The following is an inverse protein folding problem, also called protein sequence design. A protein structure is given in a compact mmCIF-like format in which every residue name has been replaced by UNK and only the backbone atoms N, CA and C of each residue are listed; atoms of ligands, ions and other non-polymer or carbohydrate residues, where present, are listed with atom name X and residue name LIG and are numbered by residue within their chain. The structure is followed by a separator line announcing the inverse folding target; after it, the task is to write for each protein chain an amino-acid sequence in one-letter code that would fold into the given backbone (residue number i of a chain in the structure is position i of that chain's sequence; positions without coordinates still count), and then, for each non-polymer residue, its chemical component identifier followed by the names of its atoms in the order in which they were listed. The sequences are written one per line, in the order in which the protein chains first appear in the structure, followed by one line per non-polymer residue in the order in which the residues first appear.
data_IF_652818724970
#
_entry.id   IF_652818724970
#
_cell.length_a   1.000
_cell.length_b   1.000
_cell.length_c   1.000
_cell.angle_alpha   90.00
_cell.angle_beta   90.00
_cell.angle_gamma   90.00
#
_symmetry.space_group_name_H-M   'P 1'
#
loop_
_entity.id
_entity.type
_entity.pdbx_description
1 polymer ?
#
# COMPACT_ATOMS: atom_id res chain seq x y z
N UNK A 1 -24.21 23.31 -15.46
CA UNK A 1 -23.04 23.78 -15.95
C UNK A 1 -22.23 22.64 -15.74
N UNK A 2 -21.85 22.11 -16.71
CA UNK A 2 -20.91 20.97 -16.70
C UNK A 2 -19.20 21.38 -16.63
N UNK A 3 -19.01 21.10 -15.32
CA UNK A 3 -17.40 21.22 -15.36
C UNK A 3 -16.55 20.67 -16.26
N UNK A 4 -15.71 21.33 -16.77
CA UNK A 4 -14.89 20.29 -17.90
C UNK A 4 -13.91 19.09 -17.02
N UNK A 5 -13.33 18.59 -17.72
CA UNK A 5 -12.97 17.37 -17.12
C UNK A 5 -11.24 17.71 -16.41
N UNK A 6 -10.62 17.73 -15.60
CA UNK A 6 -9.77 18.59 -14.96
C UNK A 6 -8.71 17.82 -15.56
N UNK A 7 -7.87 18.99 -16.60
CA UNK A 7 -6.42 18.75 -17.84
C UNK A 7 -5.40 18.36 -16.29
N UNK A 8 -5.26 17.14 -16.58
CA UNK A 8 -3.81 17.04 -15.16
C UNK A 8 -2.98 16.28 -15.99
N UNK A 9 -1.30 16.64 -15.90
CA UNK A 9 -0.86 16.23 -16.53
C UNK A 9 0.39 15.04 -16.28
N UNK A 10 0.98 14.39 -17.19
CA UNK A 10 1.70 13.29 -16.78
C UNK A 10 2.73 13.72 -15.37
N UNK A 11 2.75 13.09 -14.64
CA UNK A 11 3.26 13.21 -13.45
C UNK A 11 5.27 13.13 -13.64
N UNK A 12 5.58 12.47 -14.98
CA UNK A 12 6.99 11.79 -15.69
C UNK A 12 7.49 13.00 -16.19
N UNK A 13 6.69 13.36 -17.45
CA UNK A 13 7.31 14.28 -18.44
C UNK A 13 6.07 16.04 -18.52
N UNK A 14 5.59 15.88 -18.10
CA UNK A 14 4.62 17.33 -18.18
C UNK A 14 4.19 17.06 -18.88
N UNK A 15 3.46 16.53 -19.92
CA UNK A 15 2.60 16.55 -20.96
C UNK A 15 1.15 16.78 -20.23
N UNK A 16 0.70 17.77 -21.24
CA UNK A 16 -1.00 18.03 -20.55
C UNK A 16 -2.14 17.87 -21.26
N UNK A 17 -1.65 17.54 -22.63
CA UNK A 17 -2.21 17.09 -23.72
C UNK A 17 -3.04 15.71 -24.07
N UNK A 18 -1.97 14.78 -23.05
CA UNK A 18 -2.68 13.03 -23.27
C UNK A 18 -3.79 12.99 -22.15
N UNK A 19 -4.99 12.79 -23.45
CA UNK A 19 -5.82 12.24 -22.52
C UNK A 19 -6.18 11.51 -21.95
N UNK A 20 -5.35 10.22 -22.39
CA UNK A 20 -5.27 8.78 -21.51
C UNK A 20 -4.13 8.80 -20.74
N UNK A 21 -4.62 8.92 -19.39
CA UNK A 21 -3.38 8.34 -18.38
C UNK A 21 -4.18 7.46 -17.75
N UNK A 22 -3.08 6.42 -16.98
CA UNK A 22 -2.97 5.59 -16.09
C UNK A 22 -2.52 5.89 -15.14
N UNK A 23 -2.77 5.14 -13.89
CA UNK A 23 -2.66 5.40 -12.64
C UNK A 23 -1.51 4.55 -12.04
N UNK A 24 -0.29 4.44 -11.56
CA UNK A 24 0.61 3.54 -11.07
C UNK A 24 1.06 3.84 -9.46
N UNK A 25 1.05 2.75 -9.25
CA UNK A 25 1.58 2.87 -7.34
C UNK A 25 3.07 2.50 -8.27
N UNK A 26 4.30 3.28 -7.31
CA UNK A 26 5.43 2.97 -7.34
C UNK A 26 5.95 3.87 -6.13
N UNK A 27 6.60 2.79 -5.62
CA UNK A 27 6.88 2.72 -3.96
C UNK A 27 6.07 3.49 -3.48
N UNK A 28 4.54 3.41 -3.31
CA UNK A 28 3.78 3.22 -2.37
C UNK A 28 2.79 4.51 -2.74
N UNK A 29 3.57 5.40 -3.83
CA UNK A 29 3.14 6.52 -4.20
C UNK A 29 2.36 6.65 -5.62
N UNK A 30 0.58 7.17 -5.30
CA UNK A 30 0.36 7.19 -6.59
C UNK A 30 0.65 8.08 -8.18
N UNK A 31 0.78 8.02 -8.90
CA UNK A 31 1.41 8.74 -10.25
C UNK A 31 0.27 8.43 -10.83
N UNK A 32 0.03 9.51 -11.62
CA UNK A 32 -0.64 9.44 -12.87
C UNK A 32 0.57 10.10 -14.13
N UNK A 33 0.30 8.32 -14.65
CA UNK A 33 1.30 8.51 -15.91
C UNK A 33 0.83 8.48 -17.46
N UNK A 34 0.88 9.07 -18.51
CA UNK A 34 0.73 8.91 -19.88
C UNK A 34 1.21 7.59 -20.51
N UNK A 35 0.29 7.25 -21.04
CA UNK A 35 0.68 6.01 -21.88
C UNK A 35 1.79 5.52 -22.03
N UNK A 36 2.71 6.54 -22.98
CA UNK A 36 4.12 6.13 -23.20
C UNK A 36 4.80 6.22 -21.97
N UNK A 37 4.80 6.77 -20.98
CA UNK A 37 5.68 7.02 -19.29
C UNK A 37 5.31 5.65 -18.84
N UNK A 38 4.09 4.96 -18.67
CA UNK A 38 3.93 3.67 -18.59
C UNK A 38 4.91 2.98 -18.88
N UNK A 39 4.81 2.91 -20.55
CA UNK A 39 5.69 1.49 -21.27
C UNK A 39 6.95 2.27 -21.08
N UNK A 40 7.56 3.01 -20.85
CA UNK A 40 8.90 3.62 -20.71
C UNK A 40 9.41 2.96 -19.47
N UNK A 41 8.86 3.14 -18.37
CA UNK A 41 9.04 2.75 -17.03
C UNK A 41 9.17 1.36 -17.11
N UNK A 42 8.28 1.02 -17.40
CA UNK A 42 7.88 -1.15 -17.71
C UNK A 42 8.39 -1.81 -18.70
N UNK A 43 9.74 -1.00 -19.37
CA UNK A 43 10.18 -1.95 -20.50
C UNK A 43 10.41 -3.26 -21.00
N UNK A 44 10.31 -4.23 -19.56
CA UNK A 44 10.57 -5.34 -19.55
C UNK A 44 9.52 -6.16 -19.16
N UNK A 45 7.98 -5.75 -19.65
CA UNK A 45 6.89 -6.47 -19.20
C UNK A 45 6.17 -6.33 -20.39
N UNK A 46 6.46 -5.71 -21.26
CA UNK A 46 5.83 -6.41 -22.37
C UNK A 46 6.80 -6.32 -23.87
N UNK A 47 6.36 -7.23 -25.08
CA UNK A 47 7.47 -6.83 -26.36
C UNK A 47 6.72 -5.46 -26.80
N UNK A 48 8.05 -4.75 -27.35
CA UNK A 48 7.54 -3.26 -27.96
C UNK A 48 7.29 -3.33 -29.26
N UNK A 49 7.38 -5.01 -29.86
CA UNK A 49 7.38 -4.93 -31.58
C UNK A 49 5.25 -5.75 -31.65
N UNK A 50 4.95 -6.17 -30.79
CA UNK A 50 3.71 -6.64 -30.51
C UNK A 50 2.88 -6.11 -29.61
N UNK A 51 3.17 -5.53 -28.63
CA UNK A 51 2.70 -4.77 -27.45
C UNK A 51 1.93 -5.86 -26.64
N UNK A 52 2.58 -7.52 -26.67
CA UNK A 52 2.03 -8.45 -25.42
C UNK A 52 2.33 -8.44 -24.49
N UNK A 53 1.63 -7.91 -23.43
CA UNK A 53 2.09 -8.13 -21.92
C UNK A 53 2.40 -9.29 -21.36
N UNK A 54 3.50 -9.36 -20.59
CA UNK A 54 3.94 -10.60 -19.97
C UNK A 54 3.02 -10.61 -18.86
N UNK A 55 2.08 -11.21 -18.48
CA UNK A 55 1.41 -11.72 -17.39
C UNK A 55 1.72 -12.51 -16.63
N UNK A 56 2.75 -13.30 -16.70
CA UNK A 56 3.56 -14.25 -15.78
C UNK A 56 5.14 -14.27 -15.83
N UNK A 57 6.28 -14.80 -14.86
CA UNK A 57 7.50 -14.97 -15.33
C UNK A 57 7.54 -15.83 -16.73
N UNK A 58 8.39 -15.52 -17.89
CA UNK A 58 8.18 -16.48 -19.23
C UNK A 58 8.49 -17.29 -19.17
N UNK A 59 7.46 -18.54 -19.21
CA UNK A 59 7.85 -20.12 -19.41
C UNK A 59 9.02 -19.94 -20.07
N UNK A 60 9.66 -21.26 -19.99
CA UNK A 60 10.70 -21.62 -21.27
C UNK A 60 10.22 -21.74 -22.36
N UNK A 61 9.03 -21.63 -22.79
CA UNK A 61 8.06 -21.42 -24.07
C UNK A 61 8.09 -20.66 -24.78
N UNK A 62 8.49 -18.81 -24.01
CA UNK A 62 8.20 -17.73 -24.87
C UNK A 62 9.91 -17.41 -24.80
N UNK A 63 10.68 -17.69 -25.79
CA UNK A 63 12.30 -17.15 -26.04
C UNK A 63 12.27 -15.34 -26.68
N UNK A 64 12.90 -14.92 -25.61
CA UNK A 64 13.23 -13.68 -25.57
C UNK A 64 14.43 -13.05 -26.41
N UNK A 65 14.28 -11.99 -26.85
CA UNK A 65 15.96 -11.20 -26.84
C UNK A 65 16.24 -9.91 -25.72
N UNK A 66 16.87 -9.15 -25.26
CA UNK A 66 16.91 -8.74 -24.61
C UNK A 66 17.59 -7.36 -25.50
N UNK A 67 16.99 -5.96 -25.64
CA UNK A 67 17.69 -4.73 -25.82
C UNK A 67 19.06 -4.42 -25.40
N UNK A 68 20.45 -3.98 -26.46
CA UNK A 68 21.47 -4.23 -25.68
C UNK A 68 21.70 -2.64 -24.61
N UNK A 69 20.52 -1.74 -24.68
CA UNK A 69 20.80 -0.63 -24.35
C UNK A 69 19.62 -0.76 -23.08
N UNK A 70 18.88 -1.22 -22.35
CA UNK A 70 17.37 -1.41 -22.00
C UNK A 70 17.29 -2.61 -21.63
N UNK A 71 16.52 -3.01 -20.48
CA UNK A 71 15.95 -4.13 -20.22
C UNK A 71 14.69 -4.58 -20.74
N UNK A 72 14.58 -3.76 -21.67
CA UNK A 72 13.33 -4.25 -22.56
C UNK A 72 13.74 -5.86 -23.42
N UNK A 73 12.47 -6.41 -23.37
CA UNK A 73 12.44 -7.66 -23.79
C UNK A 73 11.58 -7.68 -24.90
N UNK A 74 11.42 -8.39 -26.18
CA UNK A 74 11.14 -8.82 -27.03
C UNK A 74 10.70 -10.52 -27.75
N UNK A 75 9.64 -10.68 -28.29
CA UNK A 75 9.47 -11.91 -28.58
C UNK A 75 10.63 -12.77 -29.61
N UNK A 76 11.23 -13.58 -29.59
CA UNK A 76 12.67 -14.02 -30.84
C UNK A 76 11.64 -13.51 -32.54
N UNK A 77 10.00 -14.05 -31.88
CA UNK A 77 9.40 -14.35 -33.22
C UNK A 77 8.68 -12.83 -33.58
N UNK A 78 9.38 -12.00 -33.09
CA UNK A 78 8.88 -10.45 -33.46
C UNK A 78 10.04 -10.08 -33.78
N UNK A 79 11.21 -10.67 -34.29
CA UNK A 79 12.40 -10.07 -34.95
C UNK A 79 12.33 -10.11 -36.40
N UNK A 80 12.98 -9.54 -37.37
CA UNK A 80 13.25 -10.38 -38.60
C UNK A 80 14.80 -11.15 -38.86
N UNK A 81 14.02 -11.76 -39.66
CA UNK A 81 14.89 -13.07 -40.04
C UNK A 81 15.86 -13.00 -41.27
N UNK A 82 17.42 -13.59 -40.70
CA UNK A 82 17.70 -13.90 -39.50
C UNK A 82 17.70 -12.59 -38.43
N UNK A 83 17.41 -12.87 -37.58
CA UNK A 83 17.88 -12.35 -35.91
C UNK A 83 19.30 -11.25 -36.16
N UNK A 84 19.17 -9.65 -35.98
CA UNK A 84 20.48 -9.24 -35.67
C UNK A 84 21.69 -9.31 -34.85
N UNK A 85 22.59 -9.36 -35.15
CA UNK A 85 23.70 -9.68 -34.02
C UNK A 85 23.55 -8.87 -32.57
N UNK A 86 23.38 -7.36 -32.43
CA UNK A 86 22.76 -6.88 -31.62
C UNK A 86 21.55 -6.06 -31.62
N UNK A 87 20.21 -6.43 -31.09
CA UNK A 87 19.33 -5.92 -30.80
C UNK A 87 19.24 -4.62 -30.56
N UNK A 88 18.14 -3.44 -30.91
CA UNK A 88 18.17 -2.75 -30.57
C UNK A 88 16.47 -2.48 -30.40
N UNK A 89 15.87 -2.16 -29.07
CA UNK A 89 14.66 -2.15 -29.32
C UNK A 89 13.76 -0.79 -29.71
N UNK A 90 12.52 -1.00 -30.26
CA UNK A 90 12.14 0.42 -31.60
C UNK A 90 12.35 1.68 -30.62
N UNK A 91 12.10 2.20 -29.06
CA UNK A 91 12.57 3.08 -28.51
C UNK A 91 14.18 3.56 -27.95
N UNK A 92 14.93 2.36 -28.28
CA UNK A 92 16.59 2.98 -28.30
C UNK A 92 17.07 2.73 -29.70
N UNK A 93 16.72 2.73 -30.94
CA UNK A 93 17.17 2.67 -32.18
C UNK A 93 16.56 3.84 -32.65
N UNK A 94 15.33 4.48 -32.24
CA UNK A 94 14.97 5.71 -32.74
C UNK A 94 15.13 6.93 -31.26
N UNK A 95 15.53 8.19 -31.57
CA UNK A 95 15.62 8.99 -29.61
C UNK A 95 14.11 9.77 -30.00
N UNK A 96 13.42 10.13 -31.14
CA UNK A 96 12.36 10.60 -31.64
C UNK A 96 11.10 9.04 -31.56
N UNK A 97 11.22 8.36 -31.04
CA UNK A 97 10.17 6.93 -30.69
C UNK A 97 9.33 7.52 -29.19
N UNK A 98 7.83 7.37 -30.25
CA UNK A 98 7.09 7.92 -29.22
C UNK A 98 5.55 6.42 -29.69
N UNK A 99 5.76 5.69 -28.18
CA UNK A 99 4.55 4.75 -28.51
C UNK A 99 3.13 5.12 -28.42
N UNK A 100 3.02 6.29 -28.32
CA UNK A 100 1.02 6.93 -28.16
C UNK A 100 1.38 8.14 -29.17
N UNK A 101 0.38 8.60 -30.05
CA UNK A 101 0.74 9.23 -30.53
C UNK A 101 -0.16 11.20 -30.06
N UNK A 102 -0.48 12.14 -30.10
CA UNK A 102 -1.26 13.08 -30.00
C UNK A 102 -2.40 13.22 -29.57
N UNK A 103 -3.12 13.84 -29.03
CA UNK A 103 -4.84 13.60 -28.97
C UNK A 103 -5.46 13.78 -30.14
N UNK A 104 -4.70 14.33 -31.62
CA UNK A 104 -5.28 15.39 -32.58
C UNK A 104 -5.28 13.53 -33.18
N UNK A 105 -4.85 12.65 -33.28
CA UNK A 105 -4.68 11.35 -33.94
C UNK A 105 -5.61 10.67 -33.77
N UNK A 106 -6.23 10.24 -34.82
CA UNK A 106 -7.61 8.72 -34.57
C UNK A 106 -6.89 7.79 -33.67
N UNK A 107 -7.36 6.66 -33.39
CA UNK A 107 -7.27 5.90 -32.67
C UNK A 107 -7.24 4.69 -33.41
N UNK A 108 -6.36 3.87 -33.95
CA UNK A 108 -6.22 2.95 -35.04
C UNK A 108 -6.15 1.33 -34.08
N UNK A 109 -6.26 0.65 -34.78
CA UNK A 109 -5.46 -0.90 -34.04
C UNK A 109 -4.59 -0.81 -33.15
N UNK A 110 -3.70 -0.61 -34.13
CA UNK A 110 -1.95 -0.11 -33.39
C UNK A 110 -2.19 0.33 -31.89
N UNK A 111 -2.55 1.58 -31.91
CA UNK A 111 -2.66 2.31 -30.71
C UNK A 111 -3.55 1.83 -29.64
N UNK A 112 -4.67 0.91 -30.50
CA UNK A 112 -5.49 0.58 -29.07
C UNK A 112 -4.69 -0.63 -29.04
N UNK A 113 -4.12 -1.45 -29.24
CA UNK A 113 -2.87 -2.31 -28.58
C UNK A 113 -2.32 -1.91 -27.82
N UNK A 114 -1.36 -0.75 -28.19
CA UNK A 114 -0.83 -0.24 -27.56
C UNK A 114 -1.47 0.04 -25.80
N UNK A 115 -2.24 1.02 -25.74
CA UNK A 115 -3.43 1.18 -24.49
C UNK A 115 -3.65 0.20 -23.84
N UNK A 116 -4.07 -0.56 -24.64
CA UNK A 116 -4.46 -2.14 -23.72
C UNK A 116 -2.89 -2.70 -22.94
N UNK A 117 -2.34 -2.47 -24.00
CA UNK A 117 -0.79 -2.98 -23.12
C UNK A 117 -0.29 -1.93 -22.19
N UNK A 118 -0.69 -1.11 -22.00
CA UNK A 118 -0.51 0.04 -20.91
C UNK A 118 -0.95 -0.11 -19.67
N UNK A 119 -2.25 -0.61 -19.75
CA UNK A 119 -3.73 -0.73 -18.97
C UNK A 119 -3.08 -2.12 -18.33
N UNK A 120 -2.71 -2.94 -18.90
CA UNK A 120 -2.29 -4.26 -18.38
C UNK A 120 -1.19 -3.80 -17.42
N UNK A 121 0.10 -3.60 -17.71
CA UNK A 121 1.04 -2.90 -17.57
C UNK A 121 0.29 -2.05 -16.30
N UNK A 122 -0.23 -1.44 -15.88
CA UNK A 122 -0.63 -0.10 -14.68
C UNK A 122 -1.54 -1.35 -13.72
N UNK A 123 -2.42 -1.96 -14.07
CA UNK A 123 -3.41 -2.97 -13.38
C UNK A 123 -2.28 -4.15 -13.15
N UNK A 124 -1.17 -4.57 -13.61
CA UNK A 124 -0.39 -5.42 -12.77
C UNK A 124 0.64 -4.97 -11.75
N UNK A 125 0.59 -3.50 -11.56
CA UNK A 125 1.31 -2.52 -10.83
C UNK A 125 0.30 -2.50 -10.00
N UNK A 126 -1.16 -1.67 -9.85
CA UNK A 126 -2.01 -1.67 -9.16
C UNK A 126 -2.13 -2.73 -8.18
N UNK A 127 -2.37 -4.34 -8.92
CA UNK A 127 -2.33 -5.90 -7.97
C UNK A 127 -1.27 -6.05 -6.98
N UNK A 128 -0.08 -5.36 -7.57
CA UNK A 128 1.19 -5.72 -6.66
C UNK A 128 1.34 -5.10 -5.48
N UNK A 129 0.89 -3.91 -5.83
CA UNK A 129 0.54 -2.78 -4.95
C UNK A 129 -0.47 -3.51 -3.60
N UNK A 130 -1.38 -3.43 -3.93
CA UNK A 130 -3.01 -3.97 -3.30
C UNK A 130 -2.54 -5.61 -2.24
N UNK A 131 -1.88 -6.46 -3.10
CA UNK A 131 -1.16 -7.45 -2.56
C UNK A 131 -0.02 -6.82 -1.17
N UNK A 132 0.56 -6.14 -1.60
CA UNK A 132 1.27 -5.67 -0.51
C UNK A 132 0.66 -4.76 0.68
N UNK A 133 -0.22 -4.04 0.39
CA UNK A 133 -1.01 -3.74 1.14
C UNK A 133 -1.97 -4.44 2.18
N UNK A 134 -2.32 -5.29 1.59
CA UNK A 134 -3.37 -6.58 2.12
C UNK A 134 -2.28 -7.10 3.18
N UNK A 135 -1.36 -7.81 3.04
CA UNK A 135 -0.61 -8.88 3.55
C UNK A 135 0.09 -7.84 4.67
N UNK A 136 0.28 -6.19 5.02
CA UNK A 136 0.66 -5.47 5.86
C UNK A 136 -0.66 -5.00 6.77
N UNK A 137 -1.59 -5.04 6.17
CA UNK A 137 -3.08 -4.69 6.84
C UNK A 137 -3.21 -6.19 7.69
N UNK A 138 -2.92 -6.96 7.49
CA UNK A 138 -3.36 -8.45 7.92
C UNK A 138 -2.29 -8.68 8.94
N UNK A 139 -0.77 -8.53 9.41
CA UNK A 139 -0.01 -8.76 9.83
C UNK A 139 -0.43 -7.34 11.12
N UNK A 140 -0.57 -6.10 10.72
CA UNK A 140 -1.10 -4.87 11.91
C UNK A 140 -2.49 -5.36 12.71
N UNK A 141 -3.15 -6.15 11.78
CA UNK A 141 -3.97 -7.22 12.90
C UNK A 141 -4.09 -7.58 13.82
N UNK A 142 -3.14 -8.38 13.58
CA UNK A 142 -2.35 -9.71 14.59
C UNK A 142 -2.38 -9.19 15.24
N UNK A 143 -0.70 -8.28 15.14
CA UNK A 143 -0.39 -7.46 16.06
C UNK A 143 -0.94 -6.55 17.07
N UNK A 144 -2.22 -5.75 16.52
CA UNK A 144 -2.44 -5.26 17.13
C UNK A 144 -4.40 -6.09 18.14
N UNK A 145 -3.87 -7.28 17.71
CA UNK A 145 -5.05 -8.09 18.86
C UNK A 145 -3.97 -8.43 19.88
N UNK A 146 -2.81 -9.38 19.47
CA UNK A 146 -1.67 -9.51 20.40
C UNK A 146 -1.17 -8.59 21.10
N UNK A 147 -1.19 -7.11 20.65
CA UNK A 147 -1.12 -6.21 21.90
C UNK A 147 -1.96 -6.27 22.90
N UNK A 148 -3.77 -5.86 22.67
CA UNK A 148 -4.55 -5.82 23.31
C UNK A 148 -4.86 -6.83 24.29
N UNK A 149 -4.50 -8.17 23.63
CA UNK A 149 -4.53 -9.71 25.31
C UNK A 149 -3.45 -9.34 25.96
N UNK A 150 -2.10 -8.81 25.59
CA UNK A 150 -1.18 -8.55 26.26
C UNK A 150 -1.33 -8.03 27.53
N UNK A 151 -1.98 -6.45 27.16
CA UNK A 151 -2.31 -5.32 27.72
C UNK A 151 -3.51 -5.60 28.83
N UNK A 152 -4.39 -6.51 28.20
CA UNK A 152 -5.85 -6.92 29.39
C UNK A 152 -5.05 -8.19 30.57
N UNK A 153 -4.46 -8.94 29.78
CA UNK A 153 -3.26 -9.85 30.89
C UNK A 153 -2.54 -9.14 32.36
N UNK A 154 -2.19 -8.20 31.32
CA UNK A 154 -1.44 -7.50 32.57
C UNK A 154 -1.93 -6.76 33.75
N UNK A 155 -3.41 -6.46 33.13
CA UNK A 155 -4.45 -5.33 34.10
C UNK A 155 -5.06 -6.40 34.84
N UNK A 156 -5.57 -8.14 34.74
CA UNK A 156 -5.91 -8.79 35.69
C UNK A 156 -4.55 -9.22 36.40
N UNK A 157 -3.02 -9.29 35.99
CA UNK A 157 -2.39 -9.30 36.82
C UNK A 157 -2.23 -8.30 38.01
N UNK A 158 -2.51 -6.89 37.40
CA UNK A 158 -2.17 -5.80 38.71
C UNK A 158 -3.33 -6.07 39.66
N UNK A 159 -4.69 -6.41 39.27
CA UNK A 159 -6.14 -6.53 39.71
C UNK A 159 -5.60 -8.06 40.76
N UNK A 160 -5.35 -9.09 40.35
CA UNK A 160 -4.76 -9.89 41.47
C UNK A 160 -3.84 -9.48 42.77
N UNK A 161 -2.70 -8.69 42.18
CA UNK A 161 -1.46 -7.97 43.02
C UNK A 161 -2.05 -7.26 44.34
N UNK A 162 -3.26 -6.49 43.76
CA UNK A 162 -4.13 -5.26 44.63
C UNK A 162 -4.40 -6.38 45.68
N UNK A 163 -5.53 -7.34 45.02
CA UNK A 163 -5.90 -8.42 46.19
C UNK A 163 -4.99 -8.71 47.56
N UNK A 164 -4.22 -9.25 46.25
CA UNK A 164 -2.84 -10.14 47.17
C UNK A 164 -2.29 -8.99 48.41
N UNK A 165 -2.27 -8.06 47.85
CA UNK A 165 -1.39 -6.86 48.86
C UNK A 165 -2.63 -6.28 49.90
N UNK A 166 -3.89 -5.90 49.99
CA UNK A 166 -4.67 -5.84 50.71
C UNK A 166 -4.93 -6.87 51.79
N UNK A 167 -4.96 -8.01 51.56
CA UNK A 167 -5.35 -9.36 51.92
C UNK A 167 -4.21 -9.33 53.04
N UNK A 168 -2.73 -8.98 52.73
CA UNK A 168 -1.67 -8.71 53.24
C UNK A 168 -1.26 -8.05 54.68
N UNK A 169 -1.87 -6.75 54.51
CA UNK A 169 -1.88 -5.51 54.94
C UNK A 169 -3.27 -5.51 55.90
N UNK A 170 -4.10 -6.28 55.72
CA UNK A 170 -5.12 -7.11 57.20
C UNK A 170 -5.18 -7.48 57.99
N UNK A 171 -3.86 -8.69 57.46
CA UNK A 171 -3.76 -9.74 58.48
C UNK A 171 -1.66 -8.71 58.80
N UNK A 172 -0.95 -8.37 58.67
CA UNK A 172 -0.06 -6.84 59.59
C UNK A 172 -1.24 -6.36 60.46
N UNK A 173 -2.23 -5.93 60.26
CA UNK A 173 -2.83 -4.64 61.33
C UNK A 173 -3.64 -6.00 62.14
N UNK A 174 -4.35 -7.01 61.66
CA UNK A 174 -4.33 -7.91 62.86
C UNK A 174 -3.62 -8.30 63.90
N UNK A 175 -2.21 -8.50 63.41
CA UNK A 175 -0.87 -8.74 64.32
C UNK A 175 -0.51 -7.73 64.93
N UNK A 176 -1.37 -6.53 64.93
CA UNK A 176 -0.79 -5.36 65.67
C UNK A 176 -1.76 -5.02 66.94
N UNK A 177 -3.08 -5.92 66.46
CA UNK A 177 -4.36 -5.51 68.01
C UNK A 177 -3.45 -5.87 69.08
N UNK A 178 -2.65 -6.02 69.57
CA UNK A 178 -1.85 -6.35 71.10
C UNK A 178 -0.73 -4.78 71.57
N UNK A 179 -1.25 -3.95 71.36
CA UNK A 179 -0.07 -3.11 71.91
C UNK A 179 -1.57 -1.42 72.04
N UNK A 180 -2.18 -0.90 72.78
CA UNK A 180 -2.55 0.22 73.25
C UNK A 180 -1.59 1.17 72.84
N UNK A 181 -2.06 2.26 71.95
CA UNK A 181 -0.99 3.52 72.83
C UNK A 181 -2.07 4.77 71.90
N UNK A 182 -2.73 5.35 72.92
CA UNK A 182 -3.23 7.01 72.86
C UNK A 182 -3.23 7.46 71.61
N UNK A 183 -4.21 8.20 71.55
CA UNK A 183 -4.56 9.93 70.57
C UNK A 183 -3.96 10.69 71.05
N UNK A 184 -2.82 11.19 70.42
CA UNK A 184 -2.42 12.78 70.45
C UNK A 184 -2.71 13.35 69.32
N UNK A 185 -4.18 14.27 69.50
CA UNK A 185 -4.15 15.29 68.81
C UNK A 185 -3.48 16.34 68.09
N UNK A 186 -3.02 16.86 66.92
CA UNK A 186 -2.93 18.12 66.24
C UNK A 186 -3.23 18.16 65.46
N UNK A 187 -3.96 19.89 65.63
CA UNK A 187 -4.62 20.35 64.31
C UNK A 187 -3.17 20.95 63.87
N UNK A 188 -3.40 21.55 62.36
CA UNK A 188 -4.16 22.37 61.73
C UNK A 188 -3.80 22.43 60.14
N UNK A 189 -4.79 22.97 59.13
CA UNK A 189 -4.54 23.89 58.42
C UNK A 189 -4.83 23.26 57.14
N UNK A 190 -6.13 23.81 56.29
CA UNK A 190 -6.83 23.86 55.04
C UNK A 190 -6.18 24.82 54.31
N UNK A 191 -5.38 25.05 53.35
CA UNK A 191 -5.85 25.25 51.73
C UNK A 191 -5.42 24.66 50.94
N UNK A 192 -6.54 24.85 50.02
CA UNK A 192 -5.98 24.42 48.13
C UNK A 192 -5.55 25.58 47.19
N UNK A 193 -4.92 25.34 46.55
CA UNK A 193 -4.85 25.75 44.82
C UNK A 193 -5.75 24.47 44.22
N UNK A 194 -6.49 25.25 42.97
CA UNK A 194 -6.86 25.30 42.26
C UNK A 194 -6.20 24.67 40.49
N UNK A 195 -5.79 23.96 40.27
CA UNK A 195 -5.55 23.80 38.78
C UNK A 195 -6.83 23.19 37.65
N UNK A 196 -7.37 23.79 37.09
CA UNK A 196 -8.26 22.90 35.68
C UNK A 196 -7.53 22.70 34.96
N UNK A 197 -7.43 21.43 34.41
CA UNK A 197 -6.66 20.72 33.14
C UNK A 197 -8.38 19.82 32.79
N UNK A 198 -9.00 20.56 31.38
CA UNK A 198 -9.88 20.08 30.69
C UNK A 198 -9.08 19.76 29.45
N UNK A 199 -8.96 18.46 29.16
CA UNK A 199 -8.51 17.70 27.84
C UNK A 199 -9.44 16.86 27.92
N UNK A 200 -10.72 17.19 27.19
CA UNK A 200 -11.47 16.40 26.13
C UNK A 200 -10.98 15.31 25.34
N UNK A 201 -11.17 14.74 25.48
CA UNK A 201 -11.08 13.28 24.36
C UNK A 201 -12.30 12.88 23.77
N UNK A 202 -12.92 13.26 23.19
CA UNK A 202 -14.06 13.31 22.32
C UNK A 202 -14.03 11.98 21.30
N UNK A 203 -14.63 10.80 22.08
CA UNK A 203 -15.05 9.56 21.28
C UNK A 203 -15.42 9.81 20.03
N UNK A 204 -15.02 9.37 19.32
CA UNK A 204 -15.65 9.20 17.83
C UNK A 204 -16.16 7.42 17.63
N UNK A 205 -17.40 7.17 18.02
CA UNK A 205 -18.06 5.73 17.70
C UNK A 205 -17.98 5.17 16.22
N UNK A 206 -18.19 4.09 16.88
CA UNK A 206 -17.45 2.59 15.41
C UNK A 206 -18.75 2.28 15.32
N UNK A 207 -19.82 2.96 14.06
CA UNK A 207 -20.95 2.11 13.29
C UNK A 207 -20.14 1.77 11.88
N UNK A 208 -19.50 0.84 11.34
CA UNK A 208 -20.39 -0.13 11.05
C UNK A 208 -20.41 -0.29 9.45
N UNK A 209 -19.26 -1.37 9.47
CA UNK A 209 -19.60 -2.05 8.21
C UNK A 209 -19.61 -3.49 7.60
N UNK A 210 -20.24 -3.86 6.88
CA UNK A 210 -20.56 -5.61 6.98
C UNK A 210 -19.58 -6.22 6.25
N UNK A 211 -19.23 -6.84 6.85
CA UNK A 211 -18.43 -8.11 6.18
C UNK A 211 -19.28 -8.44 4.69
N UNK A 212 -18.88 -8.64 3.87
CA UNK A 212 -19.15 -9.25 2.53
C UNK A 212 -18.08 -10.77 2.25
N UNK A 213 -18.69 -11.63 2.81
CA UNK A 213 -17.98 -12.83 2.50
C UNK A 213 -18.12 -12.77 0.99
N UNK A 214 -16.69 -13.03 0.62
CA UNK A 214 -16.45 -13.90 -0.91
C UNK A 214 -15.79 -15.08 -0.78
N UNK A 215 -16.72 -15.46 -0.82
CA UNK A 215 -15.62 -17.37 -0.92
C UNK A 215 -14.12 -17.75 -1.41
N UNK A 216 -13.52 -18.27 -0.90
CA UNK A 216 -12.60 -18.76 -1.56
C UNK A 216 -12.72 -20.19 -2.55
N UNK A 217 -12.41 -19.89 -3.70
CA UNK A 217 -12.50 -21.35 -4.75
C UNK A 217 -11.25 -21.62 -4.90
N UNK A 218 -10.46 -22.46 -4.58
CA UNK A 218 -9.66 -23.49 -4.51
C UNK A 218 -9.67 -24.13 -5.51
N UNK A 219 -9.02 -24.19 -6.78
CA UNK A 219 -8.97 -25.01 -7.85
C UNK A 219 -7.39 -25.11 -7.58
N UNK A 220 -7.02 -26.52 -7.60
CA UNK A 220 -5.88 -27.38 -7.93
C UNK A 220 -5.37 -26.89 -9.32
#
# INVERSE_FOLDING_TARGET
MNSPPIKGECSNCCQKERWLFHRLLIRGIDRRLCTSCVLRLHPSSFCPSCFHFFDHPPTAAHRFVTCSKCSSLTHLECLPSPPPPTFLCPPCSNSSFSFFPDASTPIDQHHAQVLICASKVASASANKSLALASTRAERAVRESALARKKARDALVTLHVSEEVSNSRSKKDEFNRGGHVQVPVKLHSGETRPNETAKLGIRERSGQGSRVLDVASTHVL
#
